data_IF_417040925084
#
_entry.id   IF_417040925084
#
_cell.length_a   1.000
_cell.length_b   1.000
_cell.length_c   1.000
_cell.angle_alpha   90.00
_cell.angle_beta   90.00
_cell.angle_gamma   90.00
#
_symmetry.space_group_name_H-M   'P 1'
#
loop_
_entity.id
_entity.type
_entity.pdbx_description
1 polymer ?
#
# COMPACT_ATOMS: atom_id res chain seq x y z
N UNK A 1 -19.24 12.27 3.02
CA UNK A 1 -17.93 11.90 2.14
C UNK A 1 -16.35 11.62 3.08
N UNK A 2 -16.18 10.34 2.04
CA UNK A 2 -14.63 10.00 3.06
C UNK A 2 -14.07 10.52 2.46
N UNK A 3 -12.88 11.07 3.03
CA UNK A 3 -11.58 11.22 2.45
C UNK A 3 -10.42 10.21 2.61
N UNK A 4 -9.84 10.36 1.97
CA UNK A 4 -8.14 8.99 1.81
C UNK A 4 -6.97 9.77 1.41
N UNK A 5 -6.31 9.14 1.90
CA UNK A 5 -4.67 9.51 1.64
C UNK A 5 -4.48 8.61 0.68
N UNK A 6 -3.44 9.10 -0.10
CA UNK A 6 -2.71 7.85 -0.77
C UNK A 6 -1.25 8.22 -0.97
N UNK A 7 -0.62 6.78 -1.40
CA UNK A 7 1.25 7.17 -1.61
C UNK A 7 1.32 5.73 -2.62
N UNK A 8 2.28 5.86 -3.55
CA UNK A 8 3.07 5.16 -4.17
C UNK A 8 4.11 4.95 -3.49
N UNK A 9 4.55 3.18 -3.51
CA UNK A 9 5.77 3.29 -3.06
C UNK A 9 6.76 2.13 -3.97
N UNK A 10 8.00 2.38 -3.77
CA UNK A 10 8.73 1.73 -4.86
C UNK A 10 9.10 0.18 -4.16
N UNK A 11 8.87 -1.22 -4.20
CA UNK A 11 9.26 -2.30 -3.99
C UNK A 11 9.71 -3.10 -4.81
N UNK A 12 11.04 -3.20 -4.53
CA UNK A 12 11.67 -4.18 -5.60
C UNK A 12 12.00 -5.33 -4.22
N UNK A 13 11.48 -6.48 -5.39
CA UNK A 13 11.70 -8.09 -4.49
C UNK A 13 10.67 -9.08 -5.15
N UNK A 14 11.08 -9.89 -5.18
CA UNK A 14 9.78 -11.49 -5.24
C UNK A 14 8.90 -11.48 -4.16
N UNK A 15 8.62 -12.53 -4.28
CA UNK A 15 7.11 -13.23 -3.68
C UNK A 15 7.03 -12.31 -2.28
N UNK A 16 8.12 -13.42 -1.48
CA UNK A 16 7.89 -13.47 -0.42
C UNK A 16 8.26 -11.40 0.26
N UNK A 17 9.20 -11.01 0.08
CA UNK A 17 9.76 -9.49 0.12
C UNK A 17 8.75 -8.83 -0.57
N UNK A 18 8.36 -8.79 -1.08
CA UNK A 18 6.99 -8.36 -1.54
C UNK A 18 5.63 -8.25 -0.53
N UNK A 19 5.18 -9.09 -0.10
CA UNK A 19 4.18 -9.43 0.35
C UNK A 19 4.89 -9.32 2.08
N UNK A 20 6.12 -9.35 2.94
CA UNK A 20 6.40 -8.88 4.07
C UNK A 20 5.77 -7.23 4.11
N UNK A 21 6.46 -6.33 3.29
CA UNK A 21 5.96 -5.00 3.09
C UNK A 21 4.78 -5.16 2.87
N UNK A 22 4.41 -5.28 1.80
CA UNK A 22 2.50 -5.13 2.00
C UNK A 22 1.54 -5.06 2.95
N UNK A 23 2.07 -6.57 4.00
CA UNK A 23 1.53 -6.68 5.19
C UNK A 23 1.71 -5.63 6.30
N UNK A 24 2.92 -5.16 6.23
CA UNK A 24 3.35 -3.76 6.92
C UNK A 24 2.65 -2.79 6.70
N UNK A 25 2.45 -2.34 5.98
CA UNK A 25 1.46 -1.34 5.37
C UNK A 25 0.17 -1.63 5.76
N UNK A 26 -0.13 -3.08 5.63
CA UNK A 26 -1.59 -3.24 5.92
C UNK A 26 -1.71 -3.04 7.70
N UNK A 27 -1.20 -3.56 8.14
CA UNK A 27 -0.74 -3.49 9.41
C UNK A 27 -0.68 -1.65 10.16
N UNK A 28 -0.45 -0.99 9.38
CA UNK A 28 -0.43 0.58 9.30
C UNK A 28 -1.80 1.20 9.30
N UNK A 29 -2.70 0.42 8.22
CA UNK A 29 -4.23 0.82 8.01
C UNK A 29 -4.01 0.98 6.38
N UNK A 30 -2.84 0.78 5.82
CA UNK A 30 -3.13 1.05 4.40
C UNK A 30 -4.09 -0.02 4.02
N UNK A 31 -4.87 0.33 2.96
CA UNK A 31 -5.29 -0.26 2.19
C UNK A 31 -4.56 -0.81 0.45
N UNK A 32 -4.29 -1.99 0.37
CA UNK A 32 -3.91 -2.15 -1.41
C UNK A 32 -4.78 -1.62 -2.43
N UNK A 33 -4.32 -1.01 -3.43
CA UNK A 33 -5.23 -0.23 -4.26
C UNK A 33 -4.43 -1.17 -5.45
N UNK A 34 -3.42 -0.78 -6.06
CA UNK A 34 -3.12 -2.09 -7.31
C UNK A 34 -1.28 -1.87 -6.96
N UNK A 35 -0.97 -2.28 -8.00
CA UNK A 35 0.39 -2.62 -8.68
C UNK A 35 0.68 -2.17 -9.85
N UNK A 36 1.85 -1.56 -10.54
CA UNK A 36 2.72 -1.23 -11.69
C UNK A 36 4.04 -1.66 -11.59
N UNK A 37 4.39 -2.82 -12.26
CA UNK A 37 5.72 -3.31 -12.29
C UNK A 37 6.13 -2.93 -10.69
N UNK A 38 7.49 -2.68 -10.48
CA UNK A 38 7.80 -2.48 -8.93
C UNK A 38 7.03 -1.23 -8.43
N UNK A 39 5.99 -0.61 -8.75
CA UNK A 39 5.16 0.11 -8.13
C UNK A 39 3.71 -0.10 -7.10
N UNK A 40 3.48 0.12 -6.07
CA UNK A 40 2.20 -0.13 -5.30
C UNK A 40 1.51 0.72 -4.99
N UNK A 41 0.76 1.05 -5.17
CA UNK A 41 -0.14 2.14 -4.43
C UNK A 41 -0.91 1.94 -3.63
N UNK A 42 -1.50 2.70 -2.51
CA UNK A 42 -2.11 2.59 -1.50
C UNK A 42 -2.89 3.63 -1.35
N UNK A 43 -4.15 3.28 -0.43
CA UNK A 43 -4.55 4.36 0.20
C UNK A 43 -4.78 4.40 1.60
N UNK A 44 -5.38 5.24 2.34
CA UNK A 44 -5.74 5.06 4.08
C UNK A 44 -6.71 6.23 4.44
N UNK A 45 -7.74 5.98 4.83
CA UNK A 45 -9.03 6.87 5.27
C UNK A 45 -8.39 7.67 6.33
N UNK A 46 -8.74 9.22 6.05
CA UNK A 46 -8.24 10.14 6.64
C UNK A 46 -9.50 10.56 7.31
N UNK A 47 -9.53 10.74 8.40
CA UNK A 47 -10.76 11.15 8.80
C UNK A 47 -11.77 9.72 9.11
N UNK A 48 -12.53 9.86 10.52
CA UNK A 48 -13.92 9.39 10.86
C UNK A 48 -15.14 10.25 10.52
#
# INVERSE_FOLDING_TARGET
MKKFEYKCVFIWGLGERTTRIMNGYGQQGWDFVCAYWCWHYFKRQIEN
#
